data_IF_020491623006
#
_entry.id   IF_020491623006
#
_cell.length_a   1.000
_cell.length_b   1.000
_cell.length_c   1.000
_cell.angle_alpha   90.00
_cell.angle_beta   90.00
_cell.angle_gamma   90.00
#
_symmetry.space_group_name_H-M   'P 1'
#
loop_
_entity.id
_entity.type
_entity.pdbx_description
1 polymer ?
#
# COMPACT_ATOMS: atom_id res chain seq x y z
N UNK A 1 -15.69 10.05 1.49
CA UNK A 1 -15.52 10.78 1.95
C UNK A 1 -14.76 12.16 1.43
N UNK A 2 -13.55 11.63 0.87
CA UNK A 2 -12.64 12.32 -0.02
C UNK A 2 -12.85 12.93 -1.14
N UNK A 3 -13.84 12.19 -1.95
CA UNK A 3 -13.98 12.35 -3.32
C UNK A 3 -13.66 13.97 -3.86
N UNK A 4 -14.61 14.51 -3.21
CA UNK A 4 -14.74 16.25 -3.91
C UNK A 4 -13.36 16.73 -3.70
N UNK A 5 -12.61 16.31 -2.48
CA UNK A 5 -11.29 17.11 -2.16
C UNK A 5 -10.14 16.83 -3.38
N UNK A 6 -10.24 15.31 -3.84
CA UNK A 6 -9.14 14.59 -4.38
C UNK A 6 -9.22 14.90 -5.96
N UNK A 7 -10.90 15.18 -6.51
CA UNK A 7 -10.91 15.14 -7.77
C UNK A 7 -10.50 14.10 -8.76
N UNK A 8 -9.25 14.66 -9.93
CA UNK A 8 -9.04 13.85 -10.66
C UNK A 8 -7.25 13.39 -10.43
N UNK A 9 -6.86 14.41 -9.10
CA UNK A 9 -5.33 13.85 -9.05
C UNK A 9 -5.08 12.36 -8.26
N UNK A 10 -4.06 11.96 -8.55
CA UNK A 10 -3.13 11.00 -7.76
C UNK A 10 -3.40 10.94 -5.92
N UNK A 11 -3.31 10.05 -5.90
CA UNK A 11 -3.57 9.93 -4.12
C UNK A 11 -2.75 9.30 -3.51
N UNK A 12 -1.91 9.79 -2.34
CA UNK A 12 -1.19 9.09 -1.49
C UNK A 12 -2.26 9.38 -0.01
N UNK A 13 -2.16 8.09 0.26
CA UNK A 13 -2.87 7.96 1.52
C UNK A 13 -1.88 7.35 2.75
N UNK A 14 -2.12 7.71 3.96
CA UNK A 14 -1.20 7.47 5.22
C UNK A 14 -2.23 7.53 6.36
N UNK A 15 -2.11 6.20 7.21
CA UNK A 15 -2.53 6.74 8.38
C UNK A 15 -1.69 7.67 9.87
N UNK A 16 -2.60 8.13 10.13
CA UNK A 16 -2.08 9.11 10.72
C UNK A 16 -0.97 9.07 12.45
N UNK A 17 -1.47 7.38 12.48
CA UNK A 17 -0.86 6.65 13.32
C UNK A 17 0.57 6.19 13.47
N UNK A 18 0.67 5.85 11.87
CA UNK A 18 2.00 5.54 11.41
C UNK A 18 3.48 6.29 11.52
N UNK A 19 4.58 6.00 11.70
CA UNK A 19 5.79 6.37 11.86
C UNK A 19 6.58 5.60 11.08
N UNK A 20 7.15 6.18 10.22
CA UNK A 20 8.18 6.11 8.99
C UNK A 20 9.46 6.56 9.19
N UNK A 21 10.31 6.21 8.87
CA UNK A 21 12.17 6.27 9.47
C UNK A 21 12.87 5.47 9.06
N UNK A 22 13.88 5.88 7.95
CA UNK A 22 15.04 5.24 7.10
C UNK A 22 15.80 6.76 6.63
N UNK A 23 16.90 6.02 6.11
CA UNK A 23 17.90 6.31 5.02
C UNK A 23 17.34 6.07 3.70
N UNK A 24 17.29 6.54 2.79
CA UNK A 24 16.41 7.09 1.15
C UNK A 24 15.03 6.78 1.34
N UNK A 25 14.42 7.15 2.31
CA UNK A 25 12.73 7.11 2.24
C UNK A 25 12.21 8.15 1.20
N UNK A 26 13.00 9.20 1.08
CA UNK A 26 12.48 10.19 0.45
C UNK A 26 12.73 9.45 -1.41
N UNK A 27 13.66 8.68 -1.46
CA UNK A 27 13.71 8.22 -2.88
C UNK A 27 12.75 7.26 -3.12
N UNK A 28 12.41 6.17 -2.48
CA UNK A 28 11.29 5.42 -1.92
C UNK A 28 9.73 6.14 -2.00
N UNK A 29 9.52 6.97 -1.71
CA UNK A 29 8.77 7.71 -2.03
C UNK A 29 8.47 8.27 -3.30
N UNK A 30 9.69 9.13 -4.09
CA UNK A 30 9.93 9.06 -5.55
C UNK A 30 9.37 8.04 -6.43
N UNK A 31 10.33 6.75 -6.46
CA UNK A 31 9.88 5.70 -7.61
C UNK A 31 8.49 5.19 -7.24
N UNK A 32 7.73 5.29 -5.89
CA UNK A 32 6.54 5.14 -5.84
C UNK A 32 5.55 6.49 -6.80
N UNK A 33 5.86 7.67 -6.82
CA UNK A 33 5.03 8.42 -7.95
C UNK A 33 5.29 8.44 -8.22
N UNK A 34 6.69 7.31 -9.63
CA UNK A 34 6.95 7.51 -10.93
C UNK A 34 6.54 5.97 -11.33
N UNK A 35 6.25 5.05 -10.08
CA UNK A 35 4.95 3.95 -10.40
C UNK A 35 3.45 4.52 -10.89
N UNK A 36 3.28 6.03 -10.49
CA UNK A 36 1.88 5.82 -10.54
C UNK A 36 1.77 6.90 -11.77
N UNK A 37 2.86 7.08 -12.60
CA UNK A 37 2.58 7.78 -13.90
C UNK A 37 2.60 6.16 -14.91
N UNK A 38 2.93 5.48 -14.29
CA UNK A 38 2.68 4.12 -15.11
C UNK A 38 1.37 3.50 -14.72
N UNK A 39 0.63 3.86 -14.34
CA UNK A 39 -0.84 3.14 -13.88
C UNK A 39 -0.49 2.77 -12.46
N UNK A 40 0.20 2.31 -11.92
CA UNK A 40 0.91 1.16 -10.98
C UNK A 40 0.17 2.11 -9.77
N UNK A 41 -0.57 1.48 -8.87
CA UNK A 41 -0.38 1.17 -7.17
C UNK A 41 0.80 0.83 -6.65
N UNK A 42 0.62 1.44 -5.33
CA UNK A 42 2.56 1.01 -4.76
C UNK A 42 1.44 0.69 -3.14
N UNK A 43 2.29 -0.23 -2.25
CA UNK A 43 1.93 -0.32 -1.11
C UNK A 43 3.53 -0.89 -0.44
N UNK A 44 3.65 -0.12 0.71
CA UNK A 44 4.72 -0.18 0.55
C UNK A 44 4.72 -1.76 2.34
N UNK A 45 5.69 -2.73 2.00
CA UNK A 45 6.08 -3.57 3.14
C UNK A 45 6.82 -3.49 3.75
N UNK A 46 6.68 -4.10 5.51
CA UNK A 46 8.05 -4.23 6.66
C UNK A 46 8.05 -5.23 6.74
N UNK A 47 9.41 -5.76 7.22
CA UNK A 47 9.63 -7.19 7.60
C UNK A 47 9.28 -7.36 8.95
N UNK A 48 8.07 -8.05 9.63
CA UNK A 48 8.31 -8.13 11.16
C UNK A 48 8.20 -9.57 11.34
N UNK A 49 8.45 -10.22 12.56
CA UNK A 49 8.27 -11.17 13.50
C UNK A 49 7.42 -11.83 13.44
N UNK A 50 6.27 -11.36 13.71
CA UNK A 50 4.50 -11.85 14.14
C UNK A 50 3.87 -11.38 12.56
N UNK A 51 3.99 -11.97 11.80
CA UNK A 51 3.32 -11.26 10.45
C UNK A 51 1.21 -11.40 10.74
N UNK A 52 0.96 -12.11 11.41
CA UNK A 52 -0.27 -13.16 11.61
C UNK A 52 -1.09 -11.94 12.28
N UNK A 53 -0.61 -10.63 12.61
CA UNK A 53 -1.30 -9.86 13.67
C UNK A 53 -1.56 -8.75 12.31
N UNK A 54 -1.46 -8.44 11.19
CA UNK A 54 -1.83 -7.42 10.32
C UNK A 54 -2.26 -8.06 8.86
N UNK A 55 -2.20 -7.23 7.71
CA UNK A 55 -2.10 -7.86 6.27
C UNK A 55 -1.21 -7.92 5.90
N UNK A 56 -1.07 -9.30 5.26
CA UNK A 56 0.61 -10.05 5.24
C UNK A 56 0.24 -10.20 3.08
N UNK A 57 1.58 -9.29 2.93
CA UNK A 57 1.70 -8.98 1.89
C UNK A 57 2.71 -10.59 0.85
N UNK A 58 2.65 -11.00 0.07
CA UNK A 58 3.06 -12.30 -0.76
C UNK A 58 3.67 -10.96 -2.04
N UNK A 59 4.53 -11.21 -2.76
CA UNK A 59 5.55 -10.71 -3.26
C UNK A 59 6.26 -11.58 -4.46
N UNK A 60 6.49 -11.21 -5.46
CA UNK A 60 7.29 -11.97 -6.54
C UNK A 60 8.91 -11.59 -6.34
N UNK A 61 9.49 -11.85 -7.39
CA UNK A 61 11.10 -11.47 -7.12
C UNK A 61 11.11 -10.07 -7.70
N UNK A 62 10.68 -9.62 -8.33
CA UNK A 62 10.50 -8.25 -8.91
C UNK A 62 9.57 -7.28 -7.94
N UNK A 63 8.79 -7.75 -6.83
CA UNK A 63 8.46 -6.50 -6.04
C UNK A 63 6.89 -6.74 -5.98
N UNK A 64 6.47 -7.33 -7.21
CA UNK A 64 5.00 -7.49 -8.10
C UNK A 64 3.82 -7.95 -6.40
N UNK A 65 3.16 -7.53 -6.04
CA UNK A 65 2.23 -8.04 -4.84
C UNK A 65 1.48 -9.84 -5.87
N UNK A 66 1.70 -10.77 -5.44
CA UNK A 66 0.55 -11.93 -5.52
C UNK A 66 -0.24 -11.90 -4.77
N UNK A 67 -0.42 -11.18 -3.51
CA UNK A 67 -1.68 -11.60 -2.85
C UNK A 67 -1.36 -10.76 -1.53
N UNK A 68 -2.31 -10.62 -1.03
CA UNK A 68 -2.91 -9.29 0.32
C UNK A 68 -3.38 -10.54 1.25
N UNK A 69 -3.28 -10.87 2.46
CA UNK A 69 -4.66 -11.34 3.07
C UNK A 69 -4.67 -11.03 4.66
N UNK A 70 -5.47 -10.39 5.01
CA UNK A 70 -5.80 -9.63 6.57
C UNK A 70 -5.82 -10.72 7.90
N UNK A 71 -4.64 -10.47 8.69
CA UNK A 71 -4.34 -11.64 10.00
C UNK A 71 -4.93 -12.89 9.47
N UNK A 72 -3.45 -13.92 8.38
CA UNK A 72 -4.07 -15.16 8.02
C UNK A 72 -3.66 -15.85 9.27
N UNK A 73 -4.12 -17.05 9.78
CA UNK A 73 -3.31 -17.79 10.54
C UNK A 73 -2.34 -18.75 9.80
N UNK A 74 -1.90 -18.88 8.41
CA UNK A 74 -0.94 -19.32 8.15
C UNK A 74 -0.40 -18.13 6.93
N UNK A 75 0.86 -17.36 7.70
CA UNK A 75 1.20 -16.30 6.81
C UNK A 75 2.28 -17.05 5.59
N UNK A 76 1.88 -16.24 4.27
CA UNK A 76 2.77 -16.69 3.17
C UNK A 76 3.97 -16.04 3.00
N UNK A 77 4.18 -14.83 3.95
CA UNK A 77 5.59 -14.30 4.23
C UNK A 77 5.47 -13.48 5.09
N UNK A 78 6.66 -12.75 5.92
CA UNK A 78 6.66 -12.29 7.12
C UNK A 78 6.69 -10.43 6.73
N UNK A 79 6.38 -10.06 5.51
CA UNK A 79 5.96 -8.71 5.28
C UNK A 79 4.80 -8.54 5.51
N UNK A 80 4.54 -7.40 5.79
CA UNK A 80 2.95 -7.03 6.37
C UNK A 80 3.01 -5.63 5.68
N UNK A 81 2.09 -5.44 5.07
CA UNK A 81 1.58 -3.92 4.58
C UNK A 81 1.30 -2.75 5.79
N UNK A 82 2.12 -1.92 5.19
CA UNK A 82 2.71 -0.66 6.45
C UNK A 82 0.58 0.27 6.09
N UNK A 83 0.90 1.32 6.73
CA UNK A 83 -0.42 2.24 6.17
C UNK A 83 0.21 3.36 5.27
N UNK A 84 0.68 2.90 4.52
CA UNK A 84 1.02 4.39 3.77
C UNK A 84 0.66 3.71 2.16
N UNK A 85 0.13 4.20 1.49
CA UNK A 85 -0.66 3.52 -0.16
C UNK A 85 -0.61 4.83 -1.03
N UNK A 86 -0.30 4.32 -1.94
CA UNK A 86 -0.30 5.44 -3.28
C UNK A 86 -1.01 4.72 -4.83
N UNK A 87 -2.14 5.70 -4.52
CA UNK A 87 -3.30 5.00 -5.67
C UNK A 87 -3.36 6.33 -6.76
N UNK A 88 -3.77 5.70 -8.31
CA UNK A 88 -4.00 6.54 -9.26
C UNK A 88 -5.86 6.92 -8.96
N UNK A 89 -6.28 7.62 -9.25
CA UNK A 89 -7.56 8.05 -9.43
C UNK A 89 -8.62 6.82 -9.30
N UNK A 90 -8.40 6.11 -9.90
CA UNK A 90 -9.35 5.16 -10.48
C UNK A 90 -9.65 4.46 -8.84
N UNK A 91 -9.13 4.43 -7.79
CA UNK A 91 -9.17 4.06 -6.43
C UNK A 91 -10.21 4.42 -5.89
N UNK A 92 -11.28 5.88 -6.27
CA UNK A 92 -11.77 6.70 -5.86
C UNK A 92 -13.27 5.40 -6.22
N UNK A 93 -13.60 5.09 -7.21
CA UNK A 93 -14.66 4.40 -7.95
C UNK A 93 -14.07 2.80 -7.61
N UNK A 94 -13.15 2.12 -7.30
CA UNK A 94 -12.86 0.88 -6.51
C UNK A 94 -13.26 1.05 -5.70
N UNK A 95 -13.02 2.06 -4.33
CA UNK A 95 -13.72 1.95 -3.22
C UNK A 95 -14.87 2.09 -3.01
N UNK A 96 -15.77 3.07 -3.69
CA UNK A 96 -17.32 3.01 -3.99
C UNK A 96 -18.13 1.80 -4.26
N UNK A 97 -17.33 0.41 -4.79
CA UNK A 97 -17.74 -0.98 -5.01
C UNK A 97 -17.32 -1.52 -4.15
N UNK A 98 -16.40 -1.62 -3.26
CA UNK A 98 -15.73 -2.24 -1.94
C UNK A 98 -17.33 -2.78 -1.39
N UNK A 99 -17.55 -4.21 -1.22
CA UNK A 99 -18.46 -4.65 -0.07
C UNK A 99 -18.14 -4.65 0.90
N UNK A 100 -19.04 -4.20 1.94
CA UNK A 100 -18.62 -4.34 3.37
C UNK A 100 -18.37 -5.66 3.80
#
# INVERSE_FOLDING_TARGET
LAQDFIQNDDIALILGDNIFYGQGFSDILENAKDDLKKGFASIFSYHVKDPERFGVVEMDQNGNVLSLEEKPKNPKSNYVATGLYFYNNDAIDIAKNIKP
#
